data_IF_319277463259
#
_entry.id   IF_319277463259
#
_cell.length_a   1.000
_cell.length_b   1.000
_cell.length_c   1.000
_cell.angle_alpha   90.00
_cell.angle_beta   90.00
_cell.angle_gamma   90.00
#
_symmetry.space_group_name_H-M   'P 1'
#
loop_
_entity.id
_entity.type
_entity.pdbx_description
1 polymer ?
#
# COMPACT_ATOMS: atom_id res chain seq x y z
N UNK A 1 -21.87 22.88 -3.54
CA UNK A 1 -21.45 21.67 -3.08
C UNK A 1 -20.75 21.18 -3.41
N UNK A 2 -19.27 21.62 -2.43
CA UNK A 2 -17.88 20.85 -3.20
C UNK A 2 -18.10 19.40 -2.87
N UNK A 3 -17.74 18.76 -4.30
CA UNK A 3 -17.96 17.34 -4.34
C UNK A 3 -16.50 16.63 -3.80
N UNK A 4 -15.88 17.38 -3.31
CA UNK A 4 -14.29 16.53 -2.77
C UNK A 4 -15.01 16.06 -0.75
N UNK A 5 -16.03 17.15 -0.27
CA UNK A 5 -16.77 16.65 0.95
C UNK A 5 -17.18 14.81 1.17
N UNK A 6 -17.41 14.10 -0.11
CA UNK A 6 -17.52 12.79 -0.03
C UNK A 6 -16.51 11.96 0.32
N UNK A 7 -15.23 12.41 0.11
CA UNK A 7 -14.23 11.61 0.17
C UNK A 7 -13.23 11.60 1.97
N UNK A 8 -14.03 10.31 2.13
CA UNK A 8 -13.74 10.32 3.73
C UNK A 8 -12.15 10.12 4.19
N UNK A 9 -11.09 10.94 3.81
CA UNK A 9 -10.21 11.30 4.09
C UNK A 9 -9.64 10.84 5.45
N UNK A 10 -10.14 11.46 6.65
CA UNK A 10 -10.07 10.93 7.63
C UNK A 10 -10.08 9.32 8.14
N UNK A 11 -10.96 8.87 7.25
CA UNK A 11 -11.54 7.48 7.49
C UNK A 11 -9.87 6.51 6.57
N UNK A 12 -9.51 7.25 5.34
CA UNK A 12 -8.30 6.72 5.16
C UNK A 12 -6.94 6.35 5.88
N UNK A 13 -6.82 7.80 6.27
CA UNK A 13 -5.45 7.89 7.08
C UNK A 13 -5.84 7.42 8.44
N UNK A 14 -6.56 7.26 9.22
CA UNK A 14 -6.88 6.34 10.63
C UNK A 14 -6.40 4.74 10.18
N UNK A 15 -7.08 4.28 8.90
CA UNK A 15 -7.21 3.11 8.54
C UNK A 15 -5.94 2.57 8.44
N UNK A 16 -5.10 3.06 7.37
CA UNK A 16 -3.71 3.24 7.14
C UNK A 16 -3.28 3.36 8.33
N UNK A 17 -2.68 3.93 9.39
CA UNK A 17 -2.45 4.57 10.50
C UNK A 17 -2.88 3.08 11.82
N UNK A 18 -3.95 2.72 11.41
CA UNK A 18 -4.00 1.41 12.12
C UNK A 18 -3.56 0.00 11.20
N UNK A 19 -3.67 0.31 10.44
CA UNK A 19 -2.78 -1.36 9.67
C UNK A 19 -0.97 -0.86 10.00
N UNK A 20 -0.35 0.05 9.77
CA UNK A 20 0.50 0.38 10.07
C UNK A 20 1.19 -0.10 11.47
N UNK A 21 0.38 0.32 12.20
CA UNK A 21 0.41 0.44 13.98
C UNK A 21 0.32 -1.28 14.46
N UNK A 22 -0.45 -2.05 13.70
CA UNK A 22 -0.78 -3.10 14.12
C UNK A 22 0.56 -3.92 13.15
N UNK A 23 0.73 -3.89 12.31
CA UNK A 23 1.92 -4.25 11.10
C UNK A 23 3.74 -3.89 12.07
N UNK A 24 3.51 -2.67 12.79
CA UNK A 24 4.68 -2.25 13.25
C UNK A 24 5.09 -2.98 14.42
N UNK A 25 3.64 -3.31 15.21
CA UNK A 25 3.65 -4.13 16.32
C UNK A 25 3.95 -5.33 16.65
N UNK A 26 3.57 -6.09 15.32
CA UNK A 26 3.84 -7.37 14.78
C UNK A 26 5.46 -7.49 14.60
N UNK A 27 5.66 -6.74 13.76
CA UNK A 27 7.59 -6.96 13.80
C UNK A 27 8.13 -6.35 14.79
N UNK A 28 7.60 -5.60 15.99
CA UNK A 28 8.47 -5.49 16.93
C UNK A 28 8.34 -6.58 17.89
N UNK A 29 6.99 -7.83 17.99
CA UNK A 29 6.99 -8.73 18.67
C UNK A 29 8.25 -9.66 18.35
N UNK A 30 7.91 -9.69 16.67
CA UNK A 30 9.13 -11.01 15.77
C UNK A 30 10.65 -10.58 16.38
N UNK A 31 10.92 -9.18 16.67
CA UNK A 31 11.95 -8.82 16.89
C UNK A 31 12.59 -9.45 18.59
N UNK A 32 11.95 -9.91 19.18
CA UNK A 32 12.01 -10.53 20.24
C UNK A 32 13.44 -11.54 20.18
N UNK A 33 13.09 -12.12 19.37
CA UNK A 33 14.40 -13.30 19.44
C UNK A 33 15.35 -13.08 18.48
N UNK A 34 16.75 -13.15 18.94
CA UNK A 34 18.15 -12.89 18.24
C UNK A 34 18.15 -13.42 16.89
N UNK A 35 17.48 -14.58 16.30
CA UNK A 35 17.80 -15.43 15.45
C UNK A 35 16.69 -14.77 13.86
N UNK A 36 16.22 -13.59 14.49
CA UNK A 36 14.82 -13.34 13.59
C UNK A 36 15.61 -11.57 13.01
N UNK A 37 16.51 -11.18 13.27
CA UNK A 37 16.93 -9.66 12.75
C UNK A 37 17.14 -9.24 11.22
N UNK A 38 17.29 -10.03 10.45
CA UNK A 38 17.83 -10.50 9.37
C UNK A 38 16.02 -10.14 8.67
N UNK A 39 15.34 -10.73 9.14
CA UNK A 39 13.78 -10.82 9.05
C UNK A 39 12.97 -9.72 9.23
N UNK A 40 13.51 -9.18 10.46
CA UNK A 40 12.78 -7.65 10.98
C UNK A 40 13.43 -6.20 9.89
N UNK A 41 14.24 -6.19 9.54
CA UNK A 41 14.69 -5.62 8.69
C UNK A 41 13.51 -5.10 7.76
N UNK A 42 14.16 -6.32 6.67
CA UNK A 42 13.19 -6.28 5.59
C UNK A 42 11.63 -5.95 5.97
N UNK A 43 11.03 -6.62 7.22
CA UNK A 43 9.49 -6.22 7.62
C UNK A 43 9.69 -4.72 7.65
N UNK A 44 10.46 -3.93 8.37
CA UNK A 44 10.37 -2.43 8.87
C UNK A 44 10.67 -1.91 7.41
N UNK A 45 11.02 -2.19 6.18
CA UNK A 45 11.55 -1.82 5.09
C UNK A 45 10.18 -1.58 4.41
N UNK A 46 9.30 -2.66 4.56
CA UNK A 46 8.46 -3.18 3.80
C UNK A 46 7.13 -2.35 3.95
N UNK A 47 7.35 -2.20 5.10
CA UNK A 47 5.88 -1.28 5.96
C UNK A 47 5.70 0.00 5.64
N UNK A 48 7.22 0.75 5.40
CA UNK A 48 7.47 1.94 5.60
C UNK A 48 7.52 2.26 3.83
N UNK A 49 8.33 1.50 2.99
CA UNK A 49 7.79 1.53 1.79
C UNK A 49 6.44 1.30 1.16
N UNK A 50 5.40 0.66 1.65
CA UNK A 50 4.13 0.45 1.40
C UNK A 50 3.39 1.53 1.95
N UNK A 51 3.75 2.12 2.90
CA UNK A 51 3.22 3.39 4.04
C UNK A 51 3.35 4.47 2.90
N UNK A 52 4.29 4.34 2.34
CA UNK A 52 4.42 5.81 1.15
C UNK A 52 3.62 5.14 0.02
N UNK A 53 3.89 3.84 -0.38
CA UNK A 53 3.27 3.88 -1.63
C UNK A 53 1.53 4.13 -1.61
N UNK A 54 0.44 3.66 -0.67
CA UNK A 54 -0.52 3.52 -0.15
C UNK A 54 -1.07 5.07 -0.17
N UNK A 55 0.17 6.06 0.50
CA UNK A 55 -0.59 7.59 0.36
C UNK A 55 -0.23 8.08 -1.13
N UNK A 56 0.65 7.76 -1.79
CA UNK A 56 0.63 8.12 -2.74
C UNK A 56 -0.34 8.40 -3.86
N UNK A 57 -0.91 6.65 -4.41
CA UNK A 57 -1.66 5.76 -4.47
C UNK A 57 -3.20 6.84 -4.82
N UNK A 58 -3.50 6.59 -3.06
CA UNK A 58 -4.52 7.43 -2.83
C UNK A 58 -4.71 8.89 -3.28
N UNK A 59 -3.42 9.66 -3.14
CA UNK A 59 -3.49 10.86 -3.40
C UNK A 59 -3.89 11.17 -5.28
N UNK A 60 -3.21 10.29 -6.11
CA UNK A 60 -3.49 10.28 -7.55
C UNK A 60 -4.52 9.63 -7.84
N UNK A 61 -5.32 8.68 -7.09
CA UNK A 61 -6.83 7.89 -6.89
C UNK A 61 -7.81 8.82 -6.58
N UNK A 62 -7.68 9.74 -5.87
CA UNK A 62 -8.32 11.09 -5.52
C UNK A 62 -8.89 11.67 -6.65
N UNK A 63 -7.30 12.50 -7.24
CA UNK A 63 -7.16 13.49 -8.27
C UNK A 63 -7.80 12.56 -9.99
N UNK A 64 -7.60 11.65 -9.50
CA UNK A 64 -7.84 10.41 -11.11
C UNK A 64 -9.67 10.43 -11.09
N UNK A 65 -10.14 10.39 -9.96
CA UNK A 65 -11.80 10.21 -9.42
C UNK A 65 -12.41 11.32 -9.84
N UNK A 66 -11.72 12.03 -9.44
CA UNK A 66 -12.76 13.62 -10.31
C UNK A 66 -12.25 14.53 -11.35
N UNK A 67 -11.48 13.65 -12.12
CA UNK A 67 -10.86 14.25 -13.48
C UNK A 67 -12.12 13.71 -14.37
N UNK A 68 -12.45 14.83 -15.58
CA UNK A 68 -13.62 14.32 -16.10
C UNK A 68 -13.50 13.24 -17.13
N UNK A 69 -11.74 12.52 -17.41
CA UNK A 69 -12.29 11.89 -18.20
C UNK A 69 -12.31 10.53 -17.29
N UNK A 70 -13.44 9.57 -18.22
CA UNK A 70 -13.47 8.23 -17.21
C UNK A 70 -12.90 6.99 -17.49
N UNK A 71 -11.62 7.45 -18.16
CA UNK A 71 -10.76 6.13 -18.71
C UNK A 71 -9.79 6.43 -17.54
N UNK A 72 -9.31 8.10 -16.72
CA UNK A 72 -8.26 7.86 -16.04
C UNK A 72 -8.17 7.17 -14.65
N UNK A 73 -9.17 7.37 -13.69
CA UNK A 73 -9.38 6.07 -12.76
C UNK A 73 -8.82 5.08 -13.09
N UNK A 74 -9.73 4.48 -13.84
CA UNK A 74 -8.95 3.06 -14.35
C UNK A 74 -7.24 2.71 -14.59
N UNK A 75 -7.35 4.10 -15.42
CA UNK A 75 -5.55 3.69 -15.70
C UNK A 75 -4.99 4.20 -14.40
N UNK A 76 -5.19 4.80 -13.82
CA UNK A 76 -4.48 5.22 -12.13
C UNK A 76 -4.67 4.00 -11.56
N UNK A 77 -5.58 3.32 -11.05
CA UNK A 77 -5.68 1.65 -11.08
C UNK A 77 -4.74 0.83 -11.22
N UNK A 78 -4.63 0.73 -12.69
CA UNK A 78 -3.78 -0.74 -13.62
C UNK A 78 -2.38 0.26 -13.30
N UNK A 79 -2.09 1.25 -12.93
CA UNK A 79 -0.30 1.78 -13.24
C UNK A 79 0.02 1.41 -11.73
N UNK A 80 -0.99 1.47 -10.36
CA UNK A 80 -0.95 1.03 -9.01
C UNK A 80 -0.83 -0.16 -8.53
N UNK A 81 -1.45 -0.97 -9.52
CA UNK A 81 -1.76 -1.98 -9.18
C UNK A 81 -0.06 -2.94 -10.24
N UNK A 82 -0.18 -2.73 -10.82
CA UNK A 82 1.17 -3.12 -12.01
C UNK A 82 2.32 -2.69 -10.93
N UNK A 83 2.60 -1.29 -11.23
CA UNK A 83 3.35 -0.40 -10.41
C UNK A 83 4.09 -1.35 -9.50
N UNK A 84 2.79 -1.67 -8.08
CA UNK A 84 3.31 -1.90 -6.87
C UNK A 84 3.88 -3.41 -7.14
N UNK A 85 3.47 -4.20 -8.05
CA UNK A 85 4.25 -5.66 -8.46
C UNK A 85 6.04 -5.28 -8.80
N UNK A 86 5.91 -4.36 -9.76
CA UNK A 86 7.44 -4.23 -10.29
C UNK A 86 8.39 -3.71 -9.18
N UNK A 87 7.74 -2.56 -8.44
CA UNK A 87 8.27 -2.36 -7.11
C UNK A 87 8.72 -3.07 -6.01
N UNK A 88 7.59 -4.06 -5.65
CA UNK A 88 7.92 -5.22 -4.73
C UNK A 88 9.21 -6.14 -5.36
N UNK A 89 9.10 -6.42 -6.69
CA UNK A 89 9.88 -7.11 -7.24
C UNK A 89 11.54 -6.64 -7.28
N UNK A 90 11.44 -5.25 -7.55
CA UNK A 90 12.19 -4.58 -7.28
C UNK A 90 13.32 -4.36 -6.00
N UNK A 91 12.51 -3.90 -4.88
CA UNK A 91 12.86 -4.26 -3.50
C UNK A 91 13.32 -5.45 -3.33
N UNK A 92 12.67 -6.60 -3.13
CA UNK A 92 13.04 -7.97 -2.65
C UNK A 92 14.68 -8.39 -3.40
N UNK A 93 14.87 -7.75 -4.52
CA UNK A 93 16.16 -8.35 -5.32
C UNK A 93 16.95 -7.40 -4.69
N UNK A 94 16.43 -5.78 -4.45
CA UNK A 94 17.99 -4.83 -4.17
C UNK A 94 17.83 -5.28 -2.65
N UNK A 95 16.75 -6.04 -1.92
CA UNK A 95 17.35 -6.22 -0.20
C UNK A 95 18.26 -7.62 -0.36
N UNK A 96 18.31 -8.20 -1.53
CA UNK A 96 18.95 -9.81 -1.74
C UNK A 96 20.28 -9.50 -1.65
N UNK A 97 20.47 -8.59 -2.34
CA UNK A 97 21.84 -7.89 -2.61
C UNK A 97 22.71 -7.08 -2.10
N UNK A 98 21.63 -6.53 -1.14
CA UNK A 98 22.30 -5.66 -0.42
C UNK A 98 22.60 -6.45 1.12
N UNK A 99 22.00 -7.18 1.33
CA UNK A 99 21.95 -7.77 2.67
C UNK A 99 22.29 -9.47 2.59
N UNK A 100 22.20 -9.96 1.73
CA UNK A 100 22.85 -11.56 1.44
C UNK A 100 22.15 -12.11 2.20
N UNK A 101 20.98 -12.21 2.62
CA UNK A 101 20.40 -13.65 3.41
C UNK A 101 20.97 -14.60 3.48
N UNK A 102 20.93 -15.53 4.18
CA UNK A 102 21.14 -16.54 4.29
C UNK A 102 20.38 -17.52 4.15
N UNK A 103 19.12 -17.40 4.05
CA UNK A 103 17.78 -18.08 4.21
C UNK A 103 16.93 -16.86 3.00
N UNK A 104 15.94 -17.72 2.41
CA UNK A 104 14.95 -16.89 1.18
C UNK A 104 14.20 -16.46 2.20
N UNK A 105 13.81 -16.90 3.72
CA UNK A 105 12.52 -16.87 4.79
C UNK A 105 12.23 -15.03 4.88
N UNK A 106 13.22 -14.10 4.25
CA UNK A 106 13.04 -12.74 4.06
C UNK A 106 11.88 -12.41 3.49
N UNK A 107 11.34 -13.48 2.12
CA UNK A 107 10.33 -13.17 1.17
C UNK A 107 8.68 -12.99 2.02
N UNK A 108 8.72 -13.83 3.14
CA UNK A 108 7.56 -14.51 3.65
C UNK A 108 6.71 -13.08 4.72
N UNK A 109 7.82 -12.22 5.62
CA UNK A 109 7.71 -11.16 6.03
C UNK A 109 7.28 -9.87 5.25
N UNK A 110 8.01 -10.02 4.13
CA UNK A 110 7.38 -8.81 3.10
C UNK A 110 6.40 -9.03 2.35
N UNK A 111 5.92 -10.95 1.95
CA UNK A 111 4.50 -10.86 1.50
C UNK A 111 3.74 -10.93 2.55
N UNK A 112 3.34 -10.94 3.34
CA UNK A 112 2.67 -10.68 4.35
C UNK A 112 1.83 -9.04 4.72
N UNK A 113 3.26 -8.16 4.70
CA UNK A 113 2.89 -6.74 4.28
C UNK A 113 2.35 -6.59 3.03
N UNK A 114 3.25 -7.16 1.72
CA UNK A 114 2.34 -6.67 0.99
C UNK A 114 0.94 -6.83 0.79
N UNK A 115 0.25 -8.33 0.85
CA UNK A 115 -1.01 -8.54 1.11
C UNK A 115 -1.53 -7.71 2.04
N UNK A 116 -1.41 -7.38 2.94
CA UNK A 116 -2.38 -6.38 3.92
C UNK A 116 -2.75 -5.27 3.90
N UNK A 117 -1.54 -4.47 2.91
CA UNK A 117 -1.55 -3.58 2.00
C UNK A 117 -2.15 -2.90 0.99
N UNK A 118 -2.18 -4.60 0.27
CA UNK A 118 -2.80 -4.53 -1.35
C UNK A 118 -4.29 -4.45 -0.85
N UNK A 119 -5.16 -5.65 0.19
CA UNK A 119 -6.32 -5.56 0.33
C UNK A 119 -6.38 -4.22 0.56
N UNK A 120 -6.06 -3.37 1.52
CA UNK A 120 -6.51 -1.91 2.29
C UNK A 120 -6.45 -1.48 1.03
N UNK A 121 -5.78 -0.95 0.25
CA UNK A 121 -5.71 -0.11 -0.86
C UNK A 121 -6.91 -0.74 -1.95
N UNK A 122 -6.66 -1.92 -2.37
CA UNK A 122 -8.10 -2.12 -3.03
C UNK A 122 -9.02 -1.78 -3.04
N UNK A 123 -9.42 -2.11 -1.50
CA UNK A 123 -11.01 -1.61 -0.62
C UNK A 123 -11.00 0.05 -1.02
N UNK A 124 -10.58 0.49 -0.45
CA UNK A 124 -10.23 2.18 -0.70
C UNK A 124 -10.28 2.35 -2.82
N UNK A 125 -9.73 2.05 -3.25
CA UNK A 125 -9.54 2.46 -4.90
C UNK A 125 -11.44 1.79 -5.66
N UNK A 126 -12.12 0.87 -4.60
CA UNK A 126 -12.97 0.15 -5.13
C UNK A 126 -14.26 0.99 -4.59
N UNK A 127 -13.76 1.50 -3.39
CA UNK A 127 -14.68 2.97 -2.89
C UNK A 127 -15.08 4.26 -3.61
N UNK A 128 -13.56 4.42 -4.19
CA UNK A 128 -13.12 5.74 -5.24
C UNK A 128 -14.03 5.41 -6.22
N UNK A 129 -13.78 4.12 -7.05
CA UNK A 129 -14.19 4.10 -7.76
C UNK A 129 -16.28 4.17 -8.20
N UNK A 130 -16.50 4.19 -7.29
CA UNK A 130 -18.04 3.95 -7.14
C UNK A 130 -18.60 5.63 -7.09
N UNK A 131 -17.54 6.06 -6.25
CA UNK A 131 -17.86 8.13 -5.96
C UNK A 131 -18.05 8.79 -7.37
N UNK A 132 -16.80 8.05 -8.44
CA UNK A 132 -17.03 8.84 -9.83
C UNK A 132 -17.62 7.76 -10.57
N UNK A 133 -17.85 6.85 -10.68
CA UNK A 133 -19.19 6.39 -11.69
C UNK A 133 -20.61 7.01 -10.91
N UNK A 134 -20.80 7.83 -9.59
CA UNK A 134 -21.94 8.78 -9.04
C UNK A 134 -21.90 9.82 -9.84
N UNK A 135 -20.93 10.40 -9.93
CA UNK A 135 -20.42 11.82 -10.62
C UNK A 135 -20.86 12.34 -12.25
N UNK A 136 -20.61 10.94 -12.71
CA UNK A 136 -20.82 10.94 -14.08
C UNK A 136 -22.35 10.46 -14.65
N UNK A 137 -23.01 10.61 -13.85
CA UNK A 137 -24.82 10.30 -13.80
C UNK A 137 -25.34 11.90 -13.47
N UNK A 138 -24.95 12.95 -13.46
CA UNK A 138 -25.25 14.15 -12.83
C UNK A 138 -24.68 14.97 -14.12
#
# INVERSE_FOLDING_TARGET
MDSTDKVDHKKFLLSLLSLTGILSLLAFLCGFHPRTVPLQNIFIISIVFFFFFSLFSYWMGVNAAFSHNKFAFTRVTFIFLFGKLFLSIALLIAYKKIVEPESNLFVLPFFLVYICYTVFETGFMMRLGRINHQSNKL
#
